data_IF_720945110644
#
_entry.id   IF_720945110644
#
_cell.length_a   1.000
_cell.length_b   1.000
_cell.length_c   1.000
_cell.angle_alpha   90.00
_cell.angle_beta   90.00
_cell.angle_gamma   90.00
#
_symmetry.space_group_name_H-M   'P 1'
#
loop_
_entity.id
_entity.type
_entity.pdbx_description
1 polymer ?
#
# COMPACT_ATOMS: atom_id res chain seq x y z
N UNK A 1 6.29 14.20 9.90
CA UNK A 1 6.47 13.97 9.72
C UNK A 1 6.67 13.26 9.66
N UNK A 2 6.40 13.14 9.27
CA UNK A 2 6.19 12.50 9.63
C UNK A 2 7.20 12.08 8.72
N UNK A 3 6.88 11.80 9.36
CA UNK A 3 7.92 10.74 9.06
C UNK A 3 7.33 9.86 7.68
N UNK A 4 7.82 9.15 7.24
CA UNK A 4 7.55 7.84 6.33
C UNK A 4 7.45 6.78 7.07
N UNK A 5 7.91 6.54 8.39
CA UNK A 5 8.03 5.16 8.80
C UNK A 5 7.51 6.31 9.96
N UNK A 6 6.74 6.77 10.80
CA UNK A 6 6.76 7.46 11.21
C UNK A 6 7.22 6.73 12.87
N UNK A 7 7.21 5.92 13.40
CA UNK A 7 7.58 5.35 14.66
C UNK A 7 9.12 5.26 14.36
N UNK A 8 9.36 4.27 13.17
CA UNK A 8 10.72 4.04 12.91
C UNK A 8 11.59 5.17 13.01
N UNK A 9 11.40 6.24 12.09
CA UNK A 9 12.31 6.98 11.44
C UNK A 9 12.32 8.05 13.29
N UNK A 10 11.44 7.99 13.85
CA UNK A 10 11.77 8.79 14.99
C UNK A 10 12.70 8.54 16.00
N UNK A 11 12.13 6.94 16.41
CA UNK A 11 12.46 6.73 17.31
C UNK A 11 14.01 6.13 17.61
N UNK A 12 14.67 6.33 16.72
CA UNK A 12 16.14 6.42 16.64
C UNK A 12 16.42 4.66 17.07
N UNK A 13 15.26 3.69 17.47
CA UNK A 13 15.66 2.87 17.60
C UNK A 13 15.55 1.99 16.17
N UNK A 14 16.17 0.57 16.35
CA UNK A 14 16.59 0.20 15.44
C UNK A 14 15.17 -1.12 15.42
N UNK A 15 14.25 -1.40 14.00
CA UNK A 15 13.09 -2.13 13.85
C UNK A 15 13.70 -3.69 14.00
N UNK A 16 13.04 -4.15 14.87
CA UNK A 16 14.15 -5.96 14.09
C UNK A 16 13.01 -6.66 13.74
N UNK A 17 13.06 -6.98 12.36
CA UNK A 17 12.08 -8.15 12.32
C UNK A 17 12.81 -9.72 12.28
N UNK A 18 11.66 -10.24 12.63
CA UNK A 18 12.30 -11.82 12.66
C UNK A 18 12.24 -12.48 11.44
N UNK A 19 11.63 -11.82 10.35
CA UNK A 19 12.04 -12.51 8.83
C UNK A 19 11.69 -11.61 7.71
N UNK A 20 11.69 -11.99 6.34
CA UNK A 20 11.77 -10.84 5.56
C UNK A 20 10.53 -10.74 5.34
N UNK A 21 9.69 -11.85 5.28
CA UNK A 21 8.15 -11.86 5.65
C UNK A 21 7.75 -11.06 6.15
N UNK A 22 7.86 -11.09 7.46
CA UNK A 22 7.69 -10.24 8.65
C UNK A 22 8.02 -8.44 8.36
N UNK A 23 9.08 -8.40 8.09
CA UNK A 23 9.45 -6.72 7.15
C UNK A 23 8.32 -6.16 6.48
N UNK A 24 8.41 -7.11 5.13
CA UNK A 24 6.97 -7.10 4.66
C UNK A 24 6.12 -6.70 4.51
N UNK A 25 5.59 -7.22 5.42
CA UNK A 25 4.15 -7.06 5.75
C UNK A 25 3.93 -5.63 6.19
N UNK A 26 5.11 -5.43 7.91
CA UNK A 26 4.87 -4.28 8.57
C UNK A 26 5.39 -3.44 7.89
N UNK A 27 5.91 -3.00 6.58
CA UNK A 27 5.86 -2.37 5.64
C UNK A 27 4.79 -1.94 4.47
N UNK A 28 4.27 -2.89 4.16
CA UNK A 28 3.05 -2.99 3.18
C UNK A 28 1.89 -2.12 4.27
N UNK A 29 1.92 -2.79 5.59
CA UNK A 29 0.70 -1.93 6.65
C UNK A 29 0.54 -0.74 6.86
N UNK A 30 2.14 -0.33 7.33
CA UNK A 30 2.54 1.04 7.35
C UNK A 30 1.83 1.89 5.95
N UNK A 31 2.48 1.49 4.90
CA UNK A 31 2.16 2.48 4.07
C UNK A 31 0.79 2.73 3.49
N UNK A 32 0.00 1.61 3.66
CA UNK A 32 -1.66 1.49 3.78
C UNK A 32 -2.39 2.49 4.83
N UNK A 33 -1.52 2.44 6.22
CA UNK A 33 -2.27 3.33 6.85
C UNK A 33 -1.88 4.69 6.61
N UNK A 34 -0.64 5.27 5.69
CA UNK A 34 -0.24 5.93 5.25
C UNK A 34 -1.34 6.72 4.36
N UNK A 35 -1.33 5.68 3.10
CA UNK A 35 -2.43 6.15 2.21
C UNK A 35 -4.08 5.96 2.21
N UNK A 36 -4.10 5.51 3.31
CA UNK A 36 -6.03 5.87 3.89
C UNK A 36 -5.97 7.24 4.48
N UNK A 37 -4.89 7.35 5.15
CA UNK A 37 -4.93 9.35 5.81
C UNK A 37 -5.08 9.83 4.76
N UNK A 38 -4.33 9.55 3.98
CA UNK A 38 -3.95 10.32 2.93
C UNK A 38 -4.91 10.69 2.32
N UNK A 39 -5.83 9.74 1.82
CA UNK A 39 -6.82 9.53 1.14
C UNK A 39 -8.11 10.45 1.67
N UNK A 40 -8.14 9.59 2.89
CA UNK A 40 -9.58 10.63 4.17
C UNK A 40 -9.46 12.33 3.97
N UNK A 41 -7.65 12.51 3.93
CA UNK A 41 -7.85 13.86 4.69
C UNK A 41 -7.91 14.96 3.12
N UNK A 42 -7.69 14.13 1.97
CA UNK A 42 -8.08 14.92 0.46
C UNK A 42 -8.84 15.21 0.78
N UNK A 43 -10.16 14.13 0.86
CA UNK A 43 -11.38 14.14 0.07
C UNK A 43 -12.32 15.04 1.40
N UNK A 44 -11.87 15.53 2.73
CA UNK A 44 -12.18 16.24 3.36
C UNK A 44 -12.09 17.56 3.30
N UNK A 45 -10.49 17.97 3.10
CA UNK A 45 -10.10 19.26 2.27
C UNK A 45 -10.83 19.67 0.65
N UNK A 46 -11.24 18.71 0.34
CA UNK A 46 -11.91 18.93 -1.11
C UNK A 46 -13.44 18.53 -0.90
N UNK A 47 -13.85 18.75 0.22
CA UNK A 47 -15.29 18.61 0.19
C UNK A 47 -16.04 17.34 -0.59
N UNK A 48 -15.43 16.24 -0.88
CA UNK A 48 -15.63 14.84 -1.25
C UNK A 48 -16.13 14.04 -0.53
N UNK A 49 -17.38 13.46 -0.51
CA UNK A 49 -17.84 12.09 0.47
C UNK A 49 -17.28 10.71 0.02
N UNK A 50 -17.00 10.67 -1.66
CA UNK A 50 -15.92 9.61 -1.82
C UNK A 50 -14.92 9.64 -2.03
N UNK A 51 -14.08 8.16 -1.25
CA UNK A 51 -12.65 8.37 -1.65
C UNK A 51 -12.21 7.19 -1.43
N UNK A 52 -11.19 6.87 -2.00
CA UNK A 52 -10.61 5.25 -2.14
C UNK A 52 -9.77 5.18 -0.63
N UNK A 53 -9.88 3.63 -0.14
CA UNK A 53 -9.33 3.56 0.65
C UNK A 53 -8.51 2.14 0.31
N UNK A 54 -7.26 1.36 1.18
CA UNK A 54 -6.90 0.33 0.82
C UNK A 54 -6.81 -1.06 1.90
N UNK A 55 -6.84 -2.16 1.42
CA UNK A 55 -6.95 -3.11 2.64
C UNK A 55 -5.34 -3.98 1.81
N UNK A 56 -4.69 -5.34 2.81
CA UNK A 56 -4.24 -6.39 2.20
C UNK A 56 -4.61 -7.13 3.17
N UNK A 57 -4.11 -8.32 1.68
CA UNK A 57 -4.36 -9.76 2.44
C UNK A 57 -2.99 -10.61 2.36
N UNK A 58 -2.85 -11.28 3.25
CA UNK A 58 -1.56 -12.40 3.10
C UNK A 58 -1.85 -13.56 2.59
N UNK A 59 -1.42 -13.59 1.53
CA UNK A 59 -1.36 -15.10 0.97
C UNK A 59 0.12 -15.68 0.85
N UNK A 60 0.29 -16.83 0.24
CA UNK A 60 1.16 -17.54 0.58
C UNK A 60 2.49 -17.39 -0.12
N UNK A 61 2.29 -16.57 -1.47
CA UNK A 61 3.76 -16.42 -1.69
C UNK A 61 3.85 -14.41 -2.28
N UNK A 62 2.83 -13.86 -1.84
CA UNK A 62 2.07 -12.63 -2.04
C UNK A 62 1.21 -11.79 -1.11
N UNK A 63 1.52 -10.82 -0.97
CA UNK A 63 0.44 -9.93 0.30
C UNK A 63 -0.15 -9.36 -1.36
N UNK A 64 -1.44 -9.39 -1.46
CA UNK A 64 -2.35 -8.32 -2.22
C UNK A 64 -2.53 -6.89 -1.38
N UNK A 65 -2.67 -6.06 -1.86
CA UNK A 65 -3.35 -5.00 -1.57
C UNK A 65 -4.31 -4.54 -2.24
N UNK A 66 -5.39 -4.89 -1.84
CA UNK A 66 -7.21 -4.05 -2.39
C UNK A 66 -7.06 -2.49 -2.48
N UNK A 67 -7.97 -2.05 -3.24
CA UNK A 67 -8.55 -0.27 -3.51
C UNK A 67 -9.89 -0.46 -3.74
N UNK A 68 -10.56 -0.25 -2.37
CA UNK A 68 -12.14 0.04 -2.53
C UNK A 68 -12.29 1.53 -2.12
N UNK A 69 -13.99 2.11 -2.63
CA UNK A 69 -14.20 3.07 -2.52
C UNK A 69 -15.05 3.44 -1.52
N UNK A 70 -15.09 4.27 -0.49
CA UNK A 70 -16.15 4.45 0.56
C UNK A 70 -16.56 5.49 0.51
N UNK A 71 -18.01 5.83 1.08
CA UNK A 71 -19.13 6.70 0.83
C UNK A 71 -19.48 7.44 1.74
N UNK A 72 -19.13 8.40 2.25
CA UNK A 72 -19.92 9.07 3.45
C UNK A 72 -19.21 7.75 4.55
N UNK A 73 -18.36 7.62 4.97
CA UNK A 73 -17.68 6.57 5.80
C UNK A 73 -18.37 5.59 5.49
N UNK A 74 -19.20 5.14 4.69
CA UNK A 74 -19.18 3.32 4.35
C UNK A 74 -18.57 2.67 3.27
N UNK A 75 -18.01 1.67 3.63
CA UNK A 75 -17.64 0.48 2.21
C UNK A 75 -18.49 0.34 1.24
N UNK A 76 -18.20 0.91 -0.25
CA UNK A 76 -19.28 -0.04 -1.36
C UNK A 76 -18.85 -0.77 -1.31
N UNK A 77 -19.60 -1.77 -2.51
CA UNK A 77 -19.44 -2.75 -2.51
C UNK A 77 -18.23 -3.28 -3.64
N UNK A 78 -17.54 -3.97 -3.58
CA UNK A 78 -16.86 -4.80 -4.75
C UNK A 78 -15.20 -3.86 -4.40
N UNK A 79 -14.00 -4.29 -5.10
CA UNK A 79 -12.72 -4.62 -4.89
C UNK A 79 -11.67 -4.49 -6.02
N UNK A 80 -10.92 -3.77 -6.15
CA UNK A 80 -9.74 -4.17 -7.33
C UNK A 80 -8.25 -4.28 -6.75
N UNK A 81 -7.94 -5.23 -7.30
CA UNK A 81 -6.63 -5.57 -7.24
C UNK A 81 -5.08 -4.87 -7.63
N UNK A 82 -5.10 -3.73 -6.11
CA UNK A 82 -4.15 -2.70 -6.84
C UNK A 82 -2.49 -2.75 -7.00
N UNK A 83 -2.09 -3.54 -6.12
CA UNK A 83 -0.56 -4.38 -6.57
C UNK A 83 -0.52 -5.28 -5.43
N UNK A 84 0.66 -6.33 -6.04
CA UNK A 84 1.33 -7.91 -5.06
C UNK A 84 2.46 -7.23 -4.65
N UNK A 85 2.66 -7.80 -3.37
CA UNK A 85 4.39 -7.18 -2.75
C UNK A 85 4.78 -8.95 -2.08
N UNK A 86 6.12 -9.21 -2.90
CA UNK A 86 6.23 -10.70 -2.96
C UNK A 86 7.11 -10.62 -1.34
N UNK A 87 6.22 -11.23 -0.39
CA UNK A 87 6.50 -11.71 1.16
C UNK A 87 8.04 -11.53 1.32
N UNK A 88 8.73 -12.35 0.60
CA UNK A 88 9.87 -12.73 1.05
C UNK A 88 10.72 -11.34 0.27
N UNK A 89 10.79 -10.52 -0.95
CA UNK A 89 11.79 -9.98 -1.06
C UNK A 89 11.41 -8.49 -1.22
N UNK A 90 10.31 -8.61 -1.02
CA UNK A 90 9.73 -7.19 -0.94
C UNK A 90 9.49 -6.40 -2.77
N UNK A 91 9.09 -7.17 -3.31
CA UNK A 91 9.11 -6.89 -5.05
C UNK A 91 7.54 -6.33 -5.02
N UNK A 92 7.32 -5.49 -5.89
CA UNK A 92 6.10 -4.38 -5.98
C UNK A 92 5.46 -5.21 -7.71
N UNK A 93 4.12 -5.38 -7.86
CA UNK A 93 4.06 -5.88 -9.05
C UNK A 93 3.08 -5.26 -9.20
N UNK A 94 2.51 -5.06 -10.73
CA UNK A 94 1.19 -4.79 -11.10
C UNK A 94 0.05 -5.68 -11.29
N UNK A 95 -0.61 -5.42 -10.94
CA UNK A 95 -1.79 -6.62 -10.82
C UNK A 95 -1.85 -7.10 -12.48
N UNK A 96 -1.38 -8.21 -12.88
CA UNK A 96 -2.39 -9.29 -14.27
C UNK A 96 -3.57 -9.35 -14.14
N UNK A 97 -3.79 -9.66 -12.93
CA UNK A 97 -5.37 -10.08 -12.57
C UNK A 97 -5.55 -9.54 -11.03
N UNK A 98 -6.69 -10.37 -10.42
CA UNK A 98 -6.74 -10.23 -9.51
C UNK A 98 -5.76 -11.48 -8.71
N UNK A 99 -5.59 -12.57 -9.54
CA UNK A 99 -5.12 -13.89 -8.59
C UNK A 99 -3.53 -13.79 -9.22
N UNK A 100 -3.25 -12.93 -9.87
CA UNK A 100 -1.63 -13.33 -10.46
C UNK A 100 -0.90 -11.88 -10.50
N UNK A 101 0.30 -11.60 -10.56
CA UNK A 101 1.25 -10.23 -10.73
C UNK A 101 1.20 -10.48 -12.16
N UNK A 102 1.52 -9.34 -12.73
CA UNK A 102 2.28 -9.27 -13.77
C UNK A 102 3.64 -9.16 -13.94
N UNK A 103 4.36 -9.91 -15.04
CA UNK A 103 5.83 -9.60 -15.17
C UNK A 103 6.77 -8.70 -15.16
N UNK A 104 7.76 -8.29 -14.21
CA UNK A 104 8.39 -7.15 -14.19
C UNK A 104 8.40 -6.74 -12.97
N UNK A 105 9.18 -6.65 -11.98
CA UNK A 105 9.11 -5.80 -10.94
C UNK A 105 9.24 -4.42 -10.78
N UNK A 106 8.33 -3.70 -10.73
CA UNK A 106 7.65 -2.09 -10.61
C UNK A 106 8.43 -1.23 -9.68
N UNK A 107 8.34 -1.73 -8.22
CA UNK A 107 9.16 -0.51 -7.17
C UNK A 107 9.51 -1.85 -5.98
N UNK A 108 9.97 -1.56 -4.92
CA UNK A 108 10.06 -2.53 -3.83
C UNK A 108 9.34 -1.64 -2.77
N UNK A 109 8.90 -2.67 -1.55
CA UNK A 109 7.88 -2.14 -0.87
C UNK A 109 8.49 -0.77 0.08
N UNK A 110 9.91 -1.15 0.37
CA UNK A 110 10.79 -0.50 1.09
C UNK A 110 10.37 1.08 0.33
N UNK A 111 10.36 1.00 -0.91
CA UNK A 111 10.81 2.55 -1.64
C UNK A 111 9.90 3.16 -1.45
N UNK A 112 8.17 2.11 -1.50
CA UNK A 112 7.05 3.07 -1.34
C UNK A 112 6.56 3.22 -0.07
N UNK A 113 7.37 2.39 0.83
CA UNK A 113 6.71 2.94 2.15
C UNK A 113 7.67 4.08 2.61
N UNK A 114 9.18 4.24 1.81
CA UNK A 114 9.72 5.43 2.45
C UNK A 114 8.99 7.03 1.34
N UNK A 115 8.43 6.44 0.22
CA UNK A 115 7.79 7.94 -0.84
C UNK A 115 6.68 7.11 -1.50
N UNK A 116 5.64 7.50 -0.18
CA UNK A 116 3.91 7.04 -0.31
C UNK A 116 3.67 7.93 -1.20
N UNK A 117 4.25 9.10 -1.75
CA UNK A 117 3.76 10.38 -2.86
C UNK A 117 3.67 9.68 -4.02
N UNK A 118 4.69 8.33 -4.06
CA UNK A 118 4.38 8.03 -5.29
C UNK A 118 3.58 7.14 -6.09
N UNK A 119 2.56 6.71 -5.05
CA UNK A 119 1.43 5.87 -5.31
C UNK A 119 0.28 6.30 -5.02
N UNK A 120 -0.73 6.44 -6.45
CA UNK A 120 -1.79 7.08 -6.78
C UNK A 120 -2.82 6.23 -6.68
N UNK A 121 -4.22 6.83 -6.23
CA UNK A 121 -5.16 5.79 -5.93
C UNK A 121 -5.77 5.07 -7.04
N UNK A 122 -5.32 4.88 -8.07
CA UNK A 122 -5.57 4.40 -9.56
C UNK A 122 -4.39 2.97 -9.71
N UNK A 123 -3.43 3.40 -9.15
CA UNK A 123 -2.46 2.57 -9.38
C UNK A 123 -1.79 3.07 -10.50
N UNK A 124 -1.96 3.80 -11.33
CA UNK A 124 -0.91 3.83 -12.38
C UNK A 124 0.29 3.98 -12.29
N UNK A 125 0.58 4.39 -11.37
CA UNK A 125 2.47 4.43 -11.11
C UNK A 125 3.15 3.16 -11.59
N UNK A 126 2.48 1.81 -11.10
CA UNK A 126 2.81 0.90 -11.51
C UNK A 126 3.06 0.70 -13.17
N UNK A 127 2.25 1.33 -14.23
CA UNK A 127 1.98 1.39 -15.45
C UNK A 127 3.29 1.87 -16.19
N UNK A 128 4.16 2.53 -15.09
CA UNK A 128 5.03 3.05 -16.02
C UNK A 128 6.28 2.17 -16.08
N UNK A 129 6.81 1.97 -17.48
CA UNK A 129 7.72 1.23 -17.73
C UNK A 129 8.06 0.84 -18.45
#
# INVERSE_FOLDING_TARGET
MTSIYPNISHNRFIMTFTSPQHKSEYLTEALIETLNNREKVNAIESSRSVWTNYEYEVGRKYIKVWSYLVSGGERLNGRSCYMFVDKKGGEVYKPASHKAPAKGIRFWIEQLAAYPDLCDPYGSFLYVR
#
